data_IF_377893434163
#
_entry.id   IF_377893434163
#
_cell.length_a   1.000
_cell.length_b   1.000
_cell.length_c   1.000
_cell.angle_alpha   90.00
_cell.angle_beta   90.00
_cell.angle_gamma   90.00
#
_symmetry.space_group_name_H-M   'P 1'
#
loop_
_entity.id
_entity.type
_entity.pdbx_description
1 polymer ?
#
# COMPACT_ATOMS: atom_id res chain seq x y z
N UNK A 1 -21.56 0.43 -14.34
CA UNK A 1 -20.34 0.72 -15.12
C UNK A 1 -19.72 1.69 -14.74
N UNK A 2 -18.67 1.74 -13.36
CA UNK A 2 -18.03 2.86 -12.37
C UNK A 2 -17.16 3.10 -13.35
N UNK A 3 -16.63 4.04 -14.09
CA UNK A 3 -15.62 4.85 -14.58
C UNK A 3 -14.59 5.14 -13.34
N UNK A 4 -13.60 4.07 -13.38
CA UNK A 4 -12.20 4.29 -12.60
C UNK A 4 -11.38 5.11 -13.56
N UNK A 5 -10.75 6.73 -12.59
CA UNK A 5 -10.54 7.34 -13.57
C UNK A 5 -9.20 6.64 -13.49
N UNK A 6 -7.71 6.80 -14.59
CA UNK A 6 -6.75 6.56 -14.76
C UNK A 6 -5.68 7.43 -14.03
N UNK A 7 -5.09 7.01 -13.43
CA UNK A 7 -4.64 7.37 -12.62
C UNK A 7 -3.94 8.92 -12.66
N UNK A 8 -3.00 8.79 -14.49
CA UNK A 8 -2.89 10.00 -15.27
C UNK A 8 -3.54 11.03 -15.10
N UNK A 9 -5.09 10.90 -15.35
CA UNK A 9 -6.15 11.44 -15.19
C UNK A 9 -6.46 11.94 -13.73
N UNK A 10 -6.76 11.55 -12.99
CA UNK A 10 -6.46 11.74 -11.44
C UNK A 10 -5.60 13.24 -10.99
N UNK A 11 -4.21 12.47 -11.49
CA UNK A 11 -3.28 12.97 -11.39
C UNK A 11 -3.55 14.73 -11.82
N UNK A 12 -3.40 14.75 -13.03
CA UNK A 12 -4.28 15.65 -13.97
C UNK A 12 -5.33 16.76 -13.36
N UNK A 13 -6.31 16.12 -12.36
CA UNK A 13 -7.66 16.89 -12.10
C UNK A 13 -6.80 17.25 -10.92
N UNK A 14 -6.10 16.64 -9.85
CA UNK A 14 -5.38 17.25 -8.84
C UNK A 14 -4.58 18.64 -9.28
N UNK A 15 -3.92 18.55 -10.11
CA UNK A 15 -3.54 19.78 -10.28
C UNK A 15 -4.26 20.59 -10.68
N UNK A 16 -5.56 20.55 -11.16
CA UNK A 16 -6.71 21.25 -11.80
C UNK A 16 -7.06 22.24 -10.87
N UNK A 17 -7.56 21.72 -9.48
CA UNK A 17 -8.05 21.25 -8.28
C UNK A 17 -9.09 21.11 -8.16
N UNK A 18 -9.79 20.38 -9.43
CA UNK A 18 -11.20 20.07 -9.94
C UNK A 18 -11.89 18.84 -9.01
N UNK A 19 -10.50 18.13 -7.89
CA UNK A 19 -10.32 16.88 -7.34
C UNK A 19 -10.06 17.37 -6.02
N UNK A 20 -10.23 16.90 -4.79
CA UNK A 20 -9.53 17.01 -3.15
C UNK A 20 -8.88 15.51 -3.02
N UNK A 21 -7.74 15.93 -2.47
CA UNK A 21 -6.95 14.49 -2.15
C UNK A 21 -7.95 13.78 -1.38
N UNK A 22 -7.99 12.74 -1.17
CA UNK A 22 -8.14 11.85 -0.09
C UNK A 22 -7.73 12.08 1.19
N UNK A 23 -8.78 12.02 2.26
CA UNK A 23 -7.80 11.98 3.44
C UNK A 23 -7.45 10.86 3.68
N UNK A 24 -6.27 10.60 3.77
CA UNK A 24 -5.65 9.40 4.34
C UNK A 24 -5.72 9.24 6.07
N UNK A 25 -6.65 8.03 6.84
CA UNK A 25 -6.54 8.08 7.81
C UNK A 25 -5.43 8.28 8.88
N UNK A 26 -5.58 9.57 9.70
CA UNK A 26 -4.12 9.91 10.47
C UNK A 26 -3.87 8.75 11.67
N UNK A 27 -2.16 8.68 11.76
CA UNK A 27 -1.90 7.37 12.38
C UNK A 27 -2.21 7.87 14.15
N UNK A 28 -3.02 8.83 14.82
CA UNK A 28 -3.49 8.83 16.16
C UNK A 28 -3.20 7.43 16.65
N UNK A 29 -3.00 7.53 17.50
CA UNK A 29 -3.02 6.07 18.84
C UNK A 29 -4.61 5.24 18.92
N UNK A 30 -4.58 4.12 18.46
CA UNK A 30 -5.55 3.27 18.78
C UNK A 30 -5.77 3.72 20.04
N UNK A 31 -7.27 4.40 20.15
CA UNK A 31 -7.97 3.71 21.69
C UNK A 31 -8.42 2.61 21.56
N UNK A 32 -8.36 1.50 22.51
CA UNK A 32 -8.90 0.06 22.71
C UNK A 32 -10.10 0.00 22.24
N UNK A 33 -11.19 -0.27 21.59
CA UNK A 33 -12.22 -1.06 21.50
C UNK A 33 -12.45 -2.38 21.11
N UNK A 34 -13.73 -2.96 22.06
CA UNK A 34 -12.97 -4.14 22.53
C UNK A 34 -13.52 -4.67 21.30
N UNK A 35 -12.45 -5.83 20.83
CA UNK A 35 -11.99 -7.51 19.89
C UNK A 35 -13.47 -7.73 19.28
N UNK A 36 -13.99 -7.46 17.86
CA UNK A 36 -14.72 -8.46 17.34
C UNK A 36 -13.92 -9.30 16.05
N UNK A 37 -13.74 -10.71 16.33
CA UNK A 37 -12.21 -11.31 15.53
C UNK A 37 -13.23 -11.46 14.24
N UNK A 38 -12.68 -10.01 13.55
CA UNK A 38 -12.63 -10.26 12.04
C UNK A 38 -11.30 -11.55 11.80
N UNK A 39 -11.58 -12.72 11.65
CA UNK A 39 -10.52 -13.76 11.10
C UNK A 39 -10.70 -14.15 9.63
N UNK A 40 -11.67 -13.64 9.14
CA UNK A 40 -11.33 -14.18 7.18
C UNK A 40 -11.17 -12.81 6.47
N UNK A 41 -10.06 -13.04 6.36
CA UNK A 41 -9.61 -12.07 4.70
C UNK A 41 -10.58 -11.96 3.52
N UNK A 42 -10.38 -10.96 2.94
CA UNK A 42 -11.24 -11.03 1.89
C UNK A 42 -10.97 -12.10 0.70
N UNK A 43 -11.63 -13.23 0.06
CA UNK A 43 -11.05 -13.95 -1.01
C UNK A 43 -10.50 -13.15 -2.49
N UNK A 44 -9.68 -13.19 -2.48
CA UNK A 44 -8.61 -12.15 -3.61
C UNK A 44 -7.50 -12.10 -3.79
N UNK A 45 -6.98 -11.72 -4.66
CA UNK A 45 -5.73 -10.84 -5.31
C UNK A 45 -5.86 -9.58 -4.95
N UNK A 46 -5.31 -8.56 -4.59
CA UNK A 46 -5.53 -7.81 -4.48
C UNK A 46 -4.27 -7.14 -5.58
N UNK A 47 -4.87 -5.95 -6.53
CA UNK A 47 -3.86 -5.60 -7.82
C UNK A 47 -3.59 -3.73 -7.37
N UNK A 48 -2.70 -3.42 -7.76
CA UNK A 48 -2.32 -1.96 -7.45
C UNK A 48 -1.36 -1.99 -8.30
N UNK A 49 -1.86 -1.00 -9.48
CA UNK A 49 -0.79 -0.70 -10.36
C UNK A 49 0.24 0.22 -10.10
N UNK A 50 1.26 0.04 -10.77
CA UNK A 50 2.65 0.90 -10.51
C UNK A 50 3.38 0.42 -9.50
N UNK A 51 4.48 1.50 -9.39
CA UNK A 51 5.06 0.87 -8.10
C UNK A 51 5.45 1.95 -7.49
N UNK A 52 5.78 2.08 -5.92
CA UNK A 52 6.39 3.02 -4.93
C UNK A 52 7.33 3.23 -4.97
N UNK A 53 7.77 4.87 -5.12
CA UNK A 53 8.72 5.27 -5.09
C UNK A 53 10.76 5.06 -4.84
N UNK A 54 11.67 4.77 -5.17
CA UNK A 54 12.70 4.46 -4.86
C UNK A 54 13.09 5.08 -3.37
N UNK A 55 13.71 4.11 -2.66
CA UNK A 55 14.16 4.81 -1.00
C UNK A 55 14.63 5.80 -1.30
N UNK A 56 15.66 6.37 -2.23
CA UNK A 56 16.63 7.59 -1.66
C UNK A 56 14.91 8.83 -2.39
N UNK A 57 14.47 8.42 -2.86
CA UNK A 57 13.49 9.33 -3.41
C UNK A 57 11.52 9.07 -2.31
N UNK A 58 12.13 8.99 -1.64
CA UNK A 58 10.63 8.31 -0.57
C UNK A 58 10.68 9.66 0.77
N UNK A 59 11.64 10.14 1.35
CA UNK A 59 11.83 10.78 2.22
C UNK A 59 13.13 11.60 1.78
N UNK A 60 12.92 12.80 2.51
CA UNK A 60 14.04 14.08 2.52
C UNK A 60 13.78 14.73 3.59
N UNK A 61 15.21 14.71 4.05
CA UNK A 61 15.70 15.59 5.45
C UNK A 61 15.42 17.14 5.51
N UNK A 62 14.70 17.38 6.52
CA UNK A 62 14.44 19.04 6.66
C UNK A 62 14.00 19.46 8.09
N UNK A 63 15.00 20.24 8.25
CA UNK A 63 15.42 20.84 9.98
C UNK A 63 15.88 19.48 10.43
N UNK A 64 16.70 18.56 10.64
CA UNK A 64 16.84 17.79 10.84
C UNK A 64 15.93 16.33 11.28
N UNK A 65 14.51 16.57 10.79
CA UNK A 65 13.64 15.46 10.73
C UNK A 65 13.35 15.04 9.18
N UNK A 66 13.11 13.22 9.00
CA UNK A 66 12.43 13.05 8.15
C UNK A 66 11.25 12.99 7.65
N UNK A 67 11.10 13.76 6.67
CA UNK A 67 9.87 13.94 5.93
C UNK A 67 9.52 13.32 4.94
N UNK A 68 8.49 12.79 4.21
CA UNK A 68 8.07 11.86 3.85
C UNK A 68 7.91 12.80 1.51
N UNK A 69 8.48 12.20 0.75
CA UNK A 69 8.83 12.70 -0.23
C UNK A 69 7.03 13.16 -0.73
N UNK A 70 6.85 13.86 -2.03
CA UNK A 70 5.68 14.33 -2.50
C UNK A 70 5.54 13.33 -3.30
N UNK A 71 6.26 12.73 -4.06
CA UNK A 71 6.39 11.28 -4.43
C UNK A 71 5.74 10.01 -3.77
N UNK A 72 6.22 10.19 -2.44
CA UNK A 72 5.49 8.86 -1.69
C UNK A 72 4.25 9.20 -1.37
N UNK A 73 3.72 10.41 -1.07
CA UNK A 73 2.24 10.91 -0.78
C UNK A 73 1.55 10.40 -1.95
N UNK A 74 1.84 10.66 -2.98
CA UNK A 74 0.84 10.32 -3.68
C UNK A 74 0.99 9.26 -4.45
N UNK A 75 1.64 8.05 -4.13
CA UNK A 75 1.52 6.74 -4.02
C UNK A 75 0.79 6.17 -2.94
N UNK A 76 1.13 6.96 -2.13
CA UNK A 76 0.22 6.41 -0.68
C UNK A 76 -1.04 6.63 -1.21
N UNK A 77 -1.94 8.00 -1.19
CA UNK A 77 -3.01 8.03 -1.73
C UNK A 77 -3.75 7.08 -2.82
N UNK A 78 -2.83 6.94 -4.38
CA UNK A 78 -2.59 6.03 -5.22
C UNK A 78 -3.19 4.97 -4.97
N UNK A 79 -2.42 3.97 -4.12
CA UNK A 79 -2.47 3.01 -3.41
C UNK A 79 -3.59 2.89 -2.49
N UNK A 80 -4.54 3.94 -1.82
CA UNK A 80 -5.45 3.99 -1.16
C UNK A 80 -6.54 4.04 -1.88
N UNK A 81 -6.66 4.73 -3.06
CA UNK A 81 -7.81 4.73 -4.19
C UNK A 81 -8.29 3.05 -5.07
N UNK A 82 -6.74 2.73 -4.97
CA UNK A 82 -6.68 0.76 -5.80
C UNK A 82 -6.97 0.21 -4.53
N UNK A 83 -6.51 0.24 -3.43
CA UNK A 83 -6.93 -1.21 -2.73
C UNK A 83 -8.12 -1.04 -2.47
N UNK A 84 -9.38 -2.06 -2.89
CA UNK A 84 -10.49 -2.02 -2.51
C UNK A 84 -11.00 -3.07 -1.73
N UNK A 85 -10.28 -4.14 -1.81
CA UNK A 85 -10.36 -5.49 -1.23
C UNK A 85 -10.06 -5.57 0.29
N UNK A 86 -8.86 -4.98 0.59
CA UNK A 86 -8.08 -5.34 1.72
C UNK A 86 -8.12 -4.16 3.22
N UNK A 87 -8.93 -2.89 2.28
CA UNK A 87 -9.24 -1.68 3.47
C UNK A 87 -10.11 -1.59 4.51
N UNK A 88 -9.50 -1.45 5.38
CA UNK A 88 -10.48 -1.69 6.67
C UNK A 88 -10.55 -3.39 7.11
N UNK A 89 -9.97 -4.28 6.69
CA UNK A 89 -9.83 -5.81 6.97
C UNK A 89 -9.31 -5.55 8.83
N UNK A 90 -8.50 -4.96 9.59
CA UNK A 90 -8.00 -4.59 10.17
C UNK A 90 -7.45 -5.95 11.03
N UNK A 91 -6.70 -6.59 10.21
CA UNK A 91 -5.86 -7.71 10.81
C UNK A 91 -5.34 -7.09 11.89
N UNK A 92 -5.49 -8.50 13.29
CA UNK A 92 -4.82 -8.38 14.20
C UNK A 92 -4.52 -8.71 14.81
N UNK A 93 -3.17 -9.62 14.32
CA UNK A 93 -2.63 -10.90 14.75
C UNK A 93 -1.55 -10.99 13.60
N UNK A 94 -0.86 -13.12 13.33
CA UNK A 94 0.16 -13.04 13.04
C UNK A 94 -0.36 -13.18 11.44
N UNK A 95 0.39 -12.71 10.49
CA UNK A 95 -0.28 -12.69 9.06
C UNK A 95 1.27 -13.09 7.96
N UNK A 96 0.75 -13.75 7.41
CA UNK A 96 2.03 -13.91 5.98
C UNK A 96 1.49 -13.14 4.56
N UNK A 97 2.33 -12.59 4.02
CA UNK A 97 2.32 -11.75 3.02
C UNK A 97 2.59 -12.28 1.72
N UNK A 98 1.66 -12.96 0.73
CA UNK A 98 2.23 -13.68 -0.33
C UNK A 98 2.04 -12.23 -1.42
N UNK A 99 3.50 -12.14 -2.43
CA UNK A 99 3.27 -10.73 -3.32
C UNK A 99 4.02 -11.51 -4.61
N UNK A 100 3.34 -11.07 -5.56
CA UNK A 100 4.29 -10.71 -7.19
C UNK A 100 4.01 -9.15 -7.44
N UNK A 101 5.53 -8.44 -7.48
CA UNK A 101 5.60 -7.23 -8.66
C UNK A 101 6.19 -8.27 -9.76
N UNK A 102 5.82 -6.82 -10.56
CA UNK A 102 5.62 -6.74 -12.08
C UNK A 102 6.48 -5.21 -12.30
N UNK A 103 7.43 -5.35 -12.90
CA UNK A 103 8.72 -3.75 -12.58
C UNK A 103 8.30 -3.70 -14.13
N UNK A 104 8.60 -2.75 -14.48
CA UNK A 104 9.17 -2.27 -16.62
C UNK A 104 10.74 -2.27 -16.60
N UNK A 105 11.04 -2.64 -15.05
CA UNK A 105 12.63 -3.22 -15.71
C UNK A 105 13.43 -4.14 -14.43
N UNK A 106 14.91 -4.59 -14.83
CA UNK A 106 14.93 -5.91 -13.64
C UNK A 106 15.48 -4.99 -12.65
N UNK A 107 15.61 -3.83 -12.90
CA UNK A 107 16.76 -2.58 -11.72
C UNK A 107 16.05 -2.17 -10.62
N UNK A 108 14.91 -2.87 -10.43
CA UNK A 108 14.46 -2.66 -9.41
C UNK A 108 13.88 -3.74 -8.64
N UNK A 109 14.51 -3.34 -6.84
CA UNK A 109 14.36 -4.31 -5.68
C UNK A 109 13.17 -4.77 -5.87
N UNK A 110 13.01 -5.36 -4.86
CA UNK A 110 11.76 -5.94 -3.93
C UNK A 110 11.67 -5.55 -2.50
N UNK A 111 12.72 -5.19 -2.17
CA UNK A 111 12.89 -4.42 -0.54
C UNK A 111 12.09 -3.27 -0.74
N UNK A 112 12.09 -2.00 -1.32
CA UNK A 112 11.67 -0.95 -2.01
C UNK A 112 10.29 -1.36 -2.10
N UNK A 113 9.59 -2.29 -2.45
CA UNK A 113 8.31 -2.40 -2.74
C UNK A 113 7.86 -3.14 -1.23
N UNK A 114 8.65 -4.01 -0.84
CA UNK A 114 7.80 -4.59 0.23
C UNK A 114 7.99 -3.82 1.35
N UNK A 115 8.83 -2.89 1.32
CA UNK A 115 8.63 -1.83 2.23
C UNK A 115 7.44 -0.93 2.45
N UNK A 116 7.52 -0.11 0.72
CA UNK A 116 6.29 0.91 0.55
C UNK A 116 4.99 0.39 0.95
N UNK A 117 5.00 -0.99 0.82
CA UNK A 117 3.50 -1.91 0.42
C UNK A 117 2.90 -2.37 1.79
N UNK A 118 3.70 -2.61 2.79
CA UNK A 118 3.77 -2.94 4.32
C UNK A 118 3.21 -1.32 4.96
N UNK A 119 4.23 -0.36 5.02
CA UNK A 119 3.56 1.06 5.34
C UNK A 119 2.20 1.65 4.66
N UNK A 120 1.74 1.09 3.45
CA UNK A 120 0.35 1.41 3.08
C UNK A 120 -0.51 0.83 4.04
N UNK A 121 -0.05 -0.50 4.20
CA UNK A 121 -1.35 -1.37 4.66
C UNK A 121 -1.41 -0.70 6.47
N UNK A 122 -0.08 -0.32 6.51
CA UNK A 122 -0.50 -0.08 8.48
C UNK A 122 -1.35 1.53 8.18
N UNK A 123 -0.79 1.94 7.12
CA UNK A 123 -1.51 3.49 6.78
C UNK A 123 -3.24 3.39 6.76
N UNK A 124 -3.34 2.41 6.21
CA UNK A 124 -4.81 2.37 5.79
C UNK A 124 -5.69 1.62 6.46
N UNK A 125 -5.05 0.86 7.70
CA UNK A 125 -5.56 0.13 8.77
C UNK A 125 -6.07 -0.96 8.10
N UNK A 126 -5.48 -1.74 7.32
CA UNK A 126 -5.45 -3.37 6.91
C UNK A 126 -4.84 -3.87 7.94
N UNK A 127 -3.92 -3.74 8.46
CA UNK A 127 -2.85 -4.12 9.32
C UNK A 127 -2.85 -3.29 10.26
N UNK A 128 -2.63 -4.46 11.44
CA UNK A 128 -2.47 -3.31 13.40
C UNK A 128 -0.79 -2.49 12.91
N UNK A 129 0.34 -3.61 12.70
CA UNK A 129 1.61 -3.35 12.68
C UNK A 129 2.21 -4.55 11.96
N UNK A 130 3.21 -3.78 11.58
CA UNK A 130 3.90 -4.35 10.50
C UNK A 130 4.83 -5.69 11.11
N UNK A 131 5.41 -5.54 11.93
CA UNK A 131 6.00 -6.69 12.86
C UNK A 131 5.01 -7.84 13.51
N UNK A 132 3.75 -7.74 12.90
CA UNK A 132 3.06 -9.36 12.99
C UNK A 132 3.34 -9.70 11.85
N UNK A 133 3.89 -9.56 11.19
CA UNK A 133 4.45 -10.56 9.28
C UNK A 133 5.34 -11.57 9.92
N UNK A 134 4.95 -12.36 9.98
CA UNK A 134 5.61 -13.84 10.47
C UNK A 134 6.43 -14.76 8.73
N UNK A 135 6.04 -14.61 7.66
CA UNK A 135 6.46 -15.16 6.48
C UNK A 135 5.89 -14.44 5.13
N UNK A 136 6.80 -13.79 4.14
CA UNK A 136 6.81 -13.32 3.07
C UNK A 136 7.13 -13.98 2.04
N UNK A 137 6.41 -14.21 1.35
CA UNK A 137 6.50 -15.14 -0.32
C UNK A 137 6.42 -13.82 -1.26
N UNK A 138 7.49 -13.38 -1.60
CA UNK A 138 7.86 -12.76 -2.65
C UNK A 138 8.49 -12.80 -3.57
N UNK A 139 7.84 -12.83 -5.25
CA UNK A 139 8.34 -13.12 -6.63
C UNK A 139 8.65 -11.45 -7.58
N UNK A 140 9.81 -11.68 -7.98
CA UNK A 140 9.46 -10.67 -9.32
C UNK A 140 9.97 -10.85 -10.41
N UNK A 141 9.08 -10.05 -11.60
CA UNK A 141 8.73 -10.55 -13.04
C UNK A 141 9.08 -8.80 -13.29
N UNK A 142 9.72 -8.85 -14.77
CA UNK A 142 9.56 -7.78 -15.60
C UNK A 142 8.13 -8.16 -16.98
N UNK A 143 7.35 -6.60 -16.15
CA UNK A 143 6.24 -5.99 -17.50
C UNK A 143 6.54 -4.98 -17.39
N UNK A 144 6.93 -4.74 -18.68
CA UNK A 144 6.75 -2.99 -19.08
C UNK A 144 5.96 -2.38 -19.82
N UNK A 145 4.64 -2.79 -20.09
CA UNK A 145 3.60 -2.78 -20.27
C UNK A 145 2.68 -2.19 -19.37
N UNK A 146 2.53 -3.13 -18.53
CA UNK A 146 1.76 -2.90 -17.33
C UNK A 146 2.58 -3.57 -15.47
N UNK A 147 3.33 -2.54 -15.06
CA UNK A 147 3.80 -2.69 -13.94
C UNK A 147 2.64 -1.98 -13.04
N UNK A 148 2.61 -3.56 -11.91
CA UNK A 148 1.77 -3.76 -10.97
C UNK A 148 2.12 -4.62 -9.66
N UNK A 149 1.63 -4.95 -8.66
CA UNK A 149 1.65 -5.14 -7.57
C UNK A 149 0.64 -6.19 -7.18
N UNK A 150 0.77 -7.02 -6.91
CA UNK A 150 -0.55 -8.29 -6.78
C UNK A 150 0.29 -8.99 -5.37
N UNK A 151 -1.07 -9.09 -4.21
CA UNK A 151 -0.55 -8.99 -3.50
C UNK A 151 -1.87 -10.15 -2.12
N UNK A 152 -1.54 -11.07 -1.72
CA UNK A 152 -2.78 -11.56 -0.69
C UNK A 152 -2.04 -11.48 0.68
N UNK A 153 -3.00 -11.26 1.85
CA UNK A 153 -2.52 -11.28 3.04
C UNK A 153 -3.82 -12.66 3.51
N UNK A 154 -3.03 -13.58 4.31
CA UNK A 154 -3.35 -14.69 4.85
C UNK A 154 -3.16 -14.30 6.76
N UNK A 155 -4.07 -14.17 7.66
CA UNK A 155 -4.17 -14.45 9.08
C UNK A 155 -3.84 -15.64 9.24
N UNK A 156 -2.77 -15.66 10.31
CA UNK A 156 -2.36 -17.23 10.87
C UNK A 156 -3.02 -17.26 12.50
N UNK A 157 -3.89 -17.94 12.54
CA UNK A 157 -4.31 -18.35 13.93
C UNK A 157 -2.75 -19.23 14.43
N UNK A 158 -2.26 -18.76 15.69
CA UNK A 158 -1.43 -19.40 16.51
C UNK A 158 -1.96 -20.25 17.81
#
# INVERSE_FOLDING_TARGET
MSEELSIEQYRAELQRGAVSRPKLPSRKKQVSQPDQPGTETPPGVQVILGSPPSKSNSYRIVNDTLVKSTAMKLWEESFYMQCNLYRGVRINGFFELTLTAFFPSIRHDLDGVLKGLLDCLQTMQVIKNDKYNTAINARKFVDKQNPRIEFTLTPINL
#
